data_IF_438477582169
#
_entry.id   IF_438477582169
#
_cell.length_a   1.000
_cell.length_b   1.000
_cell.length_c   1.000
_cell.angle_alpha   90.00
_cell.angle_beta   90.00
_cell.angle_gamma   90.00
#
_symmetry.space_group_name_H-M   'P 1'
#
loop_
_entity.id
_entity.type
_entity.pdbx_description
1 polymer ?
#
# COMPACT_ATOMS: atom_id res chain seq x y z
N UNK A 1 -2.00 11.77 3.55
CA UNK A 1 -0.86 12.01 3.24
C UNK A 1 -0.68 10.79 1.91
N UNK A 2 0.34 11.64 0.82
CA UNK A 2 0.85 10.85 -0.10
C UNK A 2 2.14 10.18 0.11
N UNK A 3 2.44 9.27 -0.30
CA UNK A 3 3.86 9.00 -0.14
C UNK A 3 3.90 8.26 -1.57
N UNK A 4 5.16 8.86 -2.68
CA UNK A 4 5.80 8.44 -3.77
C UNK A 4 6.74 7.69 -3.54
N UNK A 5 6.41 6.50 -4.62
CA UNK A 5 7.85 5.28 -4.61
C UNK A 5 9.00 6.61 -5.20
N UNK A 6 8.69 7.29 -6.10
CA UNK A 6 10.26 8.36 -6.13
C UNK A 6 10.76 9.07 -5.06
N UNK A 7 10.15 9.17 -4.00
CA UNK A 7 10.49 9.62 -2.51
C UNK A 7 10.87 8.37 -1.27
N UNK A 8 11.03 7.02 -2.14
CA UNK A 8 11.20 5.98 -1.08
C UNK A 8 13.15 6.00 -0.98
N UNK A 9 13.64 5.41 0.15
CA UNK A 9 15.28 5.43 0.50
C UNK A 9 15.13 3.71 -0.60
N UNK A 10 16.61 3.11 -0.93
CA UNK A 10 16.66 1.52 -1.61
C UNK A 10 16.43 0.98 -0.12
N UNK A 11 17.13 1.63 1.06
CA UNK A 11 16.66 0.91 2.50
C UNK A 11 15.41 0.61 2.83
N UNK A 12 14.29 0.71 1.99
CA UNK A 12 13.19 1.11 2.54
C UNK A 12 12.66 -0.51 1.57
N UNK A 13 13.22 -1.03 0.84
CA UNK A 13 12.70 -1.79 0.25
C UNK A 13 13.42 -3.23 0.38
N UNK A 14 12.97 -4.05 0.38
CA UNK A 14 13.53 -5.41 0.58
C UNK A 14 13.00 -6.44 -0.73
N UNK A 15 13.30 -6.84 -1.60
CA UNK A 15 13.41 -7.66 -2.68
C UNK A 15 12.12 -6.88 -3.62
N UNK A 16 11.38 -5.85 -3.36
CA UNK A 16 10.78 -5.52 -4.47
C UNK A 16 12.18 -4.56 -4.92
N UNK A 17 11.67 -3.55 -5.94
CA UNK A 17 12.65 -3.06 -6.96
C UNK A 17 12.26 -1.56 -7.49
N UNK A 18 13.38 -0.56 -7.69
CA UNK A 18 12.60 0.35 -8.38
C UNK A 18 12.79 0.22 -9.83
N UNK A 19 11.69 0.95 -10.85
CA UNK A 19 11.18 0.71 -12.34
C UNK A 19 10.96 1.67 -12.75
N UNK A 20 11.60 1.96 -14.46
CA UNK A 20 10.71 3.51 -15.04
C UNK A 20 9.71 2.73 -15.61
N UNK A 21 8.35 3.78 -15.14
CA UNK A 21 7.38 4.32 -15.48
C UNK A 21 6.88 5.52 -15.88
N UNK A 22 6.39 5.68 -17.68
CA UNK A 22 6.25 7.38 -17.57
C UNK A 22 4.87 7.46 -16.93
N UNK A 23 4.18 6.87 -17.19
CA UNK A 23 2.72 7.12 -16.20
C UNK A 23 2.81 7.11 -14.64
N UNK A 24 3.73 6.90 -14.01
CA UNK A 24 3.76 7.25 -12.83
C UNK A 24 4.39 8.69 -12.28
N UNK A 25 3.99 9.08 -11.10
CA UNK A 25 4.37 10.48 -10.78
C UNK A 25 5.95 10.10 -10.60
N UNK A 26 6.52 11.05 -11.51
CA UNK A 26 8.27 11.42 -11.20
C UNK A 26 9.16 10.32 -12.38
N UNK A 27 8.23 9.25 -13.10
CA UNK A 27 8.38 8.20 -13.67
C UNK A 27 8.85 7.00 -12.88
N UNK A 28 8.50 7.45 -11.90
CA UNK A 28 9.10 5.53 -10.97
C UNK A 28 7.85 5.43 -10.11
N UNK A 29 7.57 3.77 -10.03
CA UNK A 29 7.20 2.45 -9.18
C UNK A 29 8.07 1.84 -8.46
N UNK A 30 7.99 1.49 -7.49
CA UNK A 30 8.26 -0.31 -6.80
C UNK A 30 7.61 -1.42 -7.55
N UNK A 31 7.96 -2.55 -8.02
CA UNK A 31 7.42 -3.56 -8.12
C UNK A 31 8.18 -4.49 -7.82
N UNK A 32 7.80 -6.15 -7.95
CA UNK A 32 8.30 -7.11 -8.07
C UNK A 32 8.28 -7.46 -9.28
N UNK A 33 9.63 -8.93 -9.57
CA UNK A 33 9.86 -9.33 -10.61
C UNK A 33 8.22 -10.34 -10.80
N UNK A 34 8.02 -11.10 -11.82
CA UNK A 34 6.77 -11.94 -12.14
C UNK A 34 7.24 -13.30 -12.45
N UNK A 35 8.27 -14.76 -11.46
CA UNK A 35 8.44 -15.76 -11.82
C UNK A 35 7.08 -17.35 -12.07
N UNK A 36 6.14 -16.41 -11.32
CA UNK A 36 5.06 -17.53 -11.28
C UNK A 36 4.33 -17.70 -10.06
N UNK A 37 5.48 -17.69 -9.27
CA UNK A 37 5.42 -18.03 -7.54
C UNK A 37 4.10 -18.29 -7.01
N UNK A 38 4.20 -18.59 -5.83
CA UNK A 38 3.18 -18.18 -4.57
C UNK A 38 3.47 -17.20 -3.74
N UNK A 39 3.02 -16.37 -3.25
CA UNK A 39 3.62 -15.75 -1.88
C UNK A 39 2.85 -15.38 -0.78
N UNK A 40 3.79 -15.71 0.47
CA UNK A 40 2.48 -16.14 1.95
C UNK A 40 2.57 -14.55 2.34
N UNK A 41 0.87 -14.57 3.31
CA UNK A 41 0.75 -13.26 3.89
C UNK A 41 1.65 -13.18 4.94
N UNK A 42 1.71 -11.75 5.92
CA UNK A 42 2.75 -11.41 6.86
C UNK A 42 1.89 -13.00 8.26
N UNK A 43 2.79 -13.17 9.02
CA UNK A 43 3.86 -12.53 8.87
C UNK A 43 5.44 -12.75 8.44
N UNK A 44 4.80 -14.17 7.15
CA UNK A 44 6.27 -14.18 6.31
C UNK A 44 7.00 -12.91 5.73
N UNK A 45 8.39 -13.25 6.07
CA UNK A 45 9.00 -11.89 5.52
C UNK A 45 8.91 -11.70 3.75
N UNK A 46 8.23 -12.16 3.44
CA UNK A 46 8.35 -11.57 1.25
C UNK A 46 8.59 -10.39 0.86
N UNK A 47 8.32 -10.11 -0.43
CA UNK A 47 9.28 -9.09 -0.55
C UNK A 47 8.54 -7.77 -0.12
N UNK A 48 8.82 -6.52 0.27
CA UNK A 48 8.20 -5.81 1.14
C UNK A 48 8.46 -4.16 0.54
N UNK A 49 7.91 -3.65 1.29
CA UNK A 49 8.33 -1.73 1.15
C UNK A 49 7.95 -1.41 2.65
N UNK A 50 9.03 -0.57 3.18
CA UNK A 50 8.50 -0.02 4.61
C UNK A 50 8.92 1.35 4.75
N UNK A 51 8.19 2.30 5.03
CA UNK A 51 8.33 4.01 5.25
C UNK A 51 7.40 4.36 6.55
N UNK A 52 8.13 6.02 6.49
CA UNK A 52 6.88 6.55 8.17
C UNK A 52 6.18 7.02 7.23
N UNK A 53 4.68 7.83 8.32
CA UNK A 53 4.33 8.95 7.94
C UNK A 53 3.35 9.26 9.10
N UNK A 54 3.36 10.71 9.02
CA UNK A 54 2.84 11.23 10.34
C UNK A 54 1.25 10.94 10.47
N UNK A 55 0.41 10.81 11.19
CA UNK A 55 -1.07 10.41 11.56
C UNK A 55 -1.23 11.50 13.06
N UNK A 56 -2.68 11.47 12.75
CA UNK A 56 -3.21 12.32 13.54
C UNK A 56 -3.75 11.42 14.88
N UNK A 57 -4.22 11.27 16.25
CA UNK A 57 -5.01 10.40 16.92
C UNK A 57 -6.30 10.59 17.17
N UNK A 58 -7.19 9.57 16.79
CA UNK A 58 -8.79 9.51 16.89
C UNK A 58 -8.98 10.27 15.62
N UNK A 59 -8.73 10.32 14.51
CA UNK A 59 -8.44 10.15 13.14
C UNK A 59 -8.94 9.08 12.70
N UNK A 60 -9.87 8.82 11.70
CA UNK A 60 -9.85 7.81 11.07
C UNK A 60 -9.38 8.28 9.55
N UNK A 61 -8.48 7.37 9.19
CA UNK A 61 -8.04 6.85 7.38
C UNK A 61 -8.55 6.02 6.84
N UNK A 62 -8.27 5.98 5.94
CA UNK A 62 -8.49 5.64 4.78
C UNK A 62 -7.03 5.09 3.78
N UNK A 63 -6.76 4.21 3.67
CA UNK A 63 -5.31 3.13 3.06
C UNK A 63 -6.33 2.97 1.37
N UNK A 64 -5.48 4.03 0.64
CA UNK A 64 -5.38 3.44 -1.01
C UNK A 64 -3.84 3.22 -1.25
N UNK A 65 -3.69 2.22 -2.20
CA UNK A 65 -2.77 2.09 -3.42
C UNK A 65 -3.09 2.27 -4.63
N UNK A 66 -2.29 3.37 -5.68
CA UNK A 66 -2.03 3.70 -6.67
C UNK A 66 -1.40 2.10 -7.15
N UNK A 67 -2.13 1.49 -7.62
CA UNK A 67 -1.39 0.03 -7.48
C UNK A 67 -1.14 -0.39 -9.19
N UNK A 68 0.06 -0.57 -9.76
CA UNK A 68 -0.06 -1.13 -11.18
C UNK A 68 -0.55 -2.79 -11.10
N UNK A 69 -1.22 -3.41 -11.89
CA UNK A 69 -1.64 -4.88 -12.15
C UNK A 69 -0.44 -4.88 -13.32
N UNK A 70 0.33 -5.89 -12.94
CA UNK A 70 1.02 -6.48 -13.55
C UNK A 70 0.46 -7.68 -14.87
N UNK A 71 1.44 -8.35 -15.48
CA UNK A 71 1.33 -9.76 -16.22
C UNK A 71 0.72 -10.78 -15.64
N UNK A 72 -0.66 -11.64 -15.74
CA UNK A 72 -0.49 -12.62 -15.08
C UNK A 72 0.56 -13.90 -15.29
N UNK A 73 1.02 -14.77 -14.04
CA UNK A 73 1.96 -15.77 -14.83
C UNK A 73 1.97 -16.56 -13.83
N UNK A 74 1.71 -18.12 -14.15
CA UNK A 74 1.79 -19.57 -13.17
C UNK A 74 0.43 -18.61 -12.25
N UNK A 75 1.10 -19.22 -10.55
CA UNK A 75 -0.33 -18.96 -9.73
C UNK A 75 -0.41 -16.99 -9.54
N UNK A 76 0.47 -16.25 -9.91
CA UNK A 76 0.59 -15.00 -9.99
C UNK A 76 -0.59 -14.53 -10.57
N UNK A 77 -1.60 -13.27 -10.02
CA UNK A 77 -2.32 -12.43 -10.81
C UNK A 77 -2.03 -10.79 -10.91
N UNK A 78 -0.60 -10.95 -10.17
CA UNK A 78 -0.11 -9.67 -10.46
C UNK A 78 -0.58 -8.32 -9.78
N UNK A 79 -1.71 -8.78 -8.62
CA UNK A 79 -2.16 -7.47 -8.23
C UNK A 79 -3.18 -7.59 -6.95
N UNK A 80 -2.04 -7.72 -5.75
CA UNK A 80 -2.11 -8.34 -4.21
C UNK A 80 -1.28 -7.71 -3.35
N UNK A 81 -1.11 -6.69 -2.79
CA UNK A 81 -0.33 -6.38 -1.66
C UNK A 81 -1.28 -6.57 -0.23
N UNK A 82 -0.19 -7.15 1.16
CA UNK A 82 -1.22 -6.66 2.13
C UNK A 82 -0.62 -6.14 3.05
N UNK A 83 -1.07 -4.66 3.57
CA UNK A 83 -0.62 -3.37 4.00
C UNK A 83 -0.75 -3.76 5.77
N UNK A 84 0.46 -3.04 6.61
CA UNK A 84 0.96 -3.37 7.95
C UNK A 84 0.80 -1.86 8.79
N UNK A 85 0.37 -1.73 10.19
CA UNK A 85 0.96 -0.73 10.13
C UNK A 85 1.29 -0.46 11.87
N UNK A 86 1.82 0.30 12.52
CA UNK A 86 2.96 0.23 13.91
C UNK A 86 1.77 1.13 14.59
N UNK A 87 0.80 0.99 15.78
CA UNK A 87 0.12 1.84 16.53
C UNK A 87 -1.23 1.75 16.04
N UNK A 88 -1.42 1.34 15.13
CA UNK A 88 -3.11 1.24 14.19
C UNK A 88 -4.02 0.48 15.91
N UNK A 89 -5.39 0.98 16.22
CA UNK A 89 -6.03 0.40 16.82
C UNK A 89 -7.37 -0.07 16.65
N UNK A 90 -8.25 -0.83 17.45
CA UNK A 90 -9.78 -1.27 16.87
C UNK A 90 -10.36 -0.40 17.70
N UNK A 91 -11.52 -0.50 17.82
CA UNK A 91 -12.52 -0.10 18.52
C UNK A 91 -12.35 -0.39 20.16
N UNK A 92 -11.75 -0.97 20.54
CA UNK A 92 -11.41 -1.15 22.06
C UNK A 92 -10.32 -0.84 22.14
N UNK A 93 -9.36 -0.32 21.40
CA UNK A 93 -8.28 0.49 21.53
C UNK A 93 -7.24 -0.88 21.78
N UNK A 94 -7.13 -1.97 20.95
CA UNK A 94 -5.97 -3.07 21.17
C UNK A 94 -5.09 -2.70 19.94
N UNK A 95 -4.40 -2.88 19.64
CA UNK A 95 -3.47 -2.79 18.79
C UNK A 95 -3.81 -4.12 17.65
N UNK A 96 -3.47 -3.38 16.19
CA UNK A 96 -4.22 -4.47 15.13
C UNK A 96 -3.15 -3.99 14.15
N UNK A 97 -3.04 -4.66 12.64
CA UNK A 97 -2.09 -4.44 11.72
C UNK A 97 -0.88 -4.46 12.05
N UNK A 98 -0.50 -4.53 13.34
CA UNK A 98 1.03 -4.61 13.50
C UNK A 98 1.83 -4.94 12.72
N UNK A 99 2.66 -4.55 12.04
CA UNK A 99 4.32 -5.23 11.32
C UNK A 99 4.41 -6.51 11.86
N UNK A 100 4.79 -7.56 10.74
CA UNK A 100 4.88 -9.08 10.89
C UNK A 100 3.99 -9.80 12.03
N UNK A 101 3.00 -9.59 12.12
CA UNK A 101 1.70 -10.30 12.34
C UNK A 101 1.53 -10.82 11.51
N UNK A 102 0.11 -11.48 11.91
CA UNK A 102 -1.39 -12.00 10.74
C UNK A 102 -1.96 -11.33 10.79
N UNK A 103 -2.23 -10.14 11.30
CA UNK A 103 -3.28 -8.91 10.94
C UNK A 103 -2.55 -7.95 10.04
N UNK A 104 -3.64 -8.28 9.33
CA UNK A 104 -3.48 -7.20 7.94
C UNK A 104 -4.00 -6.67 7.23
N UNK A 105 -4.15 -5.36 6.18
CA UNK A 105 -5.18 -5.54 5.09
C UNK A 105 -5.11 -6.04 3.98
N UNK A 106 -5.91 -6.17 3.01
CA UNK A 106 -5.44 -6.99 1.42
C UNK A 106 -5.83 -5.83 0.92
N UNK A 107 -5.05 -4.96 -0.19
CA UNK A 107 -5.29 -4.24 -1.68
C UNK A 107 -5.20 -5.20 -2.58
N UNK A 108 -6.35 -5.58 -3.33
CA UNK A 108 -6.77 -6.57 -4.31
C UNK A 108 -7.19 -5.84 -5.53
N UNK A 109 -6.29 -5.87 -6.73
CA UNK A 109 -6.74 -4.59 -7.37
C UNK A 109 -7.50 -5.90 -8.49
N UNK A 110 -7.84 -5.26 -9.84
CA UNK A 110 -8.33 -6.00 -10.59
C UNK A 110 -7.72 -7.12 -11.47
N UNK A 111 -8.94 -7.73 -12.31
CA UNK A 111 -7.58 -8.51 -12.82
C UNK A 111 -6.90 -8.04 -14.37
N UNK A 112 -7.69 -7.38 -14.35
CA UNK A 112 -7.33 -6.22 -15.89
C UNK A 112 -5.85 -5.77 -15.55
N UNK A 113 -4.86 -5.81 -16.43
CA UNK A 113 -3.37 -5.23 -16.53
C UNK A 113 -3.78 -3.69 -16.52
N UNK A 114 -2.54 -3.03 -15.62
CA UNK A 114 -2.53 -1.54 -15.77
C UNK A 114 -2.48 -1.05 -14.48
N UNK A 115 -2.94 0.44 -14.67
CA UNK A 115 -2.88 1.22 -13.24
C UNK A 115 -4.03 1.34 -12.81
N UNK A 116 -4.94 0.94 -11.59
CA UNK A 116 -5.88 1.48 -10.88
C UNK A 116 -5.68 1.78 -9.11
N UNK A 117 -6.23 2.50 -8.53
CA UNK A 117 -6.88 2.91 -7.11
C UNK A 117 -7.09 1.62 -6.63
N UNK A 118 -6.69 1.19 -5.41
CA UNK A 118 -6.94 0.48 -5.25
C UNK A 118 -7.41 0.25 -3.54
N UNK A 119 -8.30 -0.05 -2.97
CA UNK A 119 -8.80 0.41 -1.04
C UNK A 119 -7.61 -0.94 -0.10
N UNK A 120 -7.39 -0.84 0.89
CA UNK A 120 -6.69 -1.97 1.35
C UNK A 120 -7.67 -1.93 2.89
N UNK A 121 -8.50 -3.24 2.74
CA UNK A 121 -9.43 -4.06 3.03
C UNK A 121 -9.60 -4.91 4.27
N UNK A 122 -10.17 -5.12 4.74
CA UNK A 122 -10.15 -6.78 5.43
C UNK A 122 -10.67 -7.65 4.81
N UNK A 123 -9.96 -8.71 4.64
CA UNK A 123 -10.13 -10.05 3.98
C UNK A 123 -11.64 -10.64 4.28
N UNK A 124 -12.12 -10.22 2.95
CA UNK A 124 -13.85 -10.87 2.68
C UNK A 124 -14.53 -9.65 3.37
N UNK A 125 -14.24 -8.56 3.77
CA UNK A 125 -15.25 -6.84 3.89
C UNK A 125 -15.79 -6.48 2.66
N UNK A 126 -16.72 -6.20 1.94
CA UNK A 126 -17.20 -5.88 0.91
C UNK A 126 -16.37 -3.84 0.69
N UNK A 127 -15.58 -3.68 -0.07
CA UNK A 127 -15.10 -2.85 -0.04
C UNK A 127 -15.90 -1.67 -0.26
N UNK A 128 -15.48 -0.21 0.44
CA UNK A 128 -14.74 0.09 1.06
C UNK A 128 -15.12 0.02 2.41
N UNK A 129 -14.10 -0.48 3.54
CA UNK A 129 -14.79 -0.73 4.62
C UNK A 129 -14.15 -0.13 5.59
N UNK A 130 -12.62 -0.74 5.69
CA UNK A 130 -11.74 -0.63 6.37
C UNK A 130 -11.46 0.45 6.87
N UNK A 131 -11.35 1.40 7.76
CA UNK A 131 -10.66 2.92 7.96
C UNK A 131 -9.66 2.01 9.12
N UNK A 132 -8.87 2.94 9.59
CA UNK A 132 -7.24 2.68 10.02
C UNK A 132 -7.31 4.16 11.62
N UNK A 133 -7.52 3.41 12.32
CA UNK A 133 -7.17 4.58 13.19
C UNK A 133 -5.76 4.63 14.34
N UNK A 134 -5.67 5.69 14.77
CA UNK A 134 -4.50 5.86 15.64
C UNK A 134 -4.59 6.36 17.24
N UNK A 135 -4.04 5.87 18.16
CA UNK A 135 -4.16 6.42 19.26
C UNK A 135 -4.23 8.18 19.55
N UNK A 136 -2.75 8.24 19.71
CA UNK A 136 -1.71 9.69 19.34
C UNK A 136 -1.24 10.15 18.28
N UNK A 137 -0.94 11.53 18.13
CA UNK A 137 -0.33 11.74 17.36
C UNK A 137 1.25 11.30 16.97
N UNK A 138 1.77 11.53 15.84
CA UNK A 138 2.96 10.77 15.52
C UNK A 138 3.38 10.32 14.51
N UNK A 139 4.76 9.97 14.14
CA UNK A 139 4.87 9.09 12.84
C UNK A 139 4.63 7.87 13.37
N UNK A 140 4.24 6.68 12.29
CA UNK A 140 4.16 5.40 12.31
C UNK A 140 4.42 4.52 10.99
N UNK A 141 5.08 3.47 11.22
CA UNK A 141 5.56 2.99 9.84
C UNK A 141 4.65 2.11 9.14
N UNK A 142 4.31 2.31 7.97
CA UNK A 142 3.98 1.56 7.47
C UNK A 142 4.82 0.40 6.79
N UNK A 143 4.01 -1.01 6.80
CA UNK A 143 4.78 -1.73 6.00
C UNK A 143 4.05 -2.51 4.82
N UNK A 144 4.21 -2.48 3.64
CA UNK A 144 3.59 -3.08 2.08
C UNK A 144 4.35 -4.39 1.62
N UNK A 145 3.66 -5.81 2.12
CA UNK A 145 4.31 -6.58 1.46
C UNK A 145 3.65 -6.89 0.46
N UNK A 146 4.32 -7.46 -0.88
CA UNK A 146 3.46 -7.92 -2.04
C UNK A 146 2.66 -9.44 -1.98
N UNK A 147 1.93 -9.72 -2.21
CA UNK A 147 0.48 -10.54 -2.36
C UNK A 147 0.89 -11.28 -3.08
N UNK A 148 1.07 -10.90 -4.46
CA UNK A 148 1.48 -11.80 -6.04
C UNK A 148 2.93 -10.99 -6.20
N UNK A 149 3.42 -12.22 -7.29
CA UNK A 149 4.78 -11.56 -7.71
C UNK A 149 4.53 -10.94 -8.80
N UNK A 150 4.81 -9.74 -9.74
CA UNK A 150 4.62 -8.95 -10.75
C UNK A 150 3.98 -7.73 -10.05
N UNK A 151 3.34 -7.81 -9.09
CA UNK A 151 2.49 -6.40 -8.13
C UNK A 151 3.89 -5.07 -8.42
N UNK A 152 3.49 -3.47 -8.72
CA UNK A 152 3.83 -2.70 -8.47
C UNK A 152 2.85 -1.67 -7.98
N UNK A 153 3.60 -0.32 -6.96
CA UNK A 153 2.56 0.44 -7.18
C UNK A 153 4.02 1.85 -6.85
N UNK A 154 3.04 3.06 -7.42
CA UNK A 154 4.15 4.10 -7.71
C UNK A 154 3.24 5.49 -5.89
N UNK A 155 2.44 5.38 -5.70
CA UNK A 155 1.59 6.23 -4.70
C UNK A 155 0.90 5.11 -3.48
N UNK A 156 1.38 5.07 -2.25
CA UNK A 156 0.28 5.09 -1.20
C UNK A 156 -0.10 6.49 -0.86
N UNK A 157 -1.50 6.34 -0.49
CA UNK A 157 -2.37 7.05 0.26
C UNK A 157 -3.00 6.99 1.50
N UNK A 158 -2.79 7.54 2.52
CA UNK A 158 -3.41 7.46 4.14
C UNK A 158 -4.19 8.45 4.28
N UNK A 159 -5.61 8.56 3.63
CA UNK A 159 -6.79 10.01 3.45
C UNK A 159 -7.32 9.70 5.03
N UNK A 160 -7.78 10.50 5.56
CA UNK A 160 -8.70 11.41 6.50
C UNK A 160 -9.63 12.02 6.15
N UNK A 161 -9.81 12.27 4.84
CA UNK A 161 -10.39 13.58 4.46
C UNK A 161 -11.25 13.34 3.06
N UNK A 162 -10.57 13.93 2.20
CA UNK A 162 -11.15 14.35 0.81
C UNK A 162 -11.51 12.61 -0.04
N UNK A 163 -10.45 11.87 0.36
CA UNK A 163 -10.60 10.22 -0.50
C UNK A 163 -10.83 9.18 0.77
N UNK A 164 -11.84 9.66 1.99
CA UNK A 164 -12.25 8.87 2.49
C UNK A 164 -12.84 7.58 2.23
N UNK A 165 -14.00 7.91 1.22
CA UNK A 165 -15.26 7.15 0.91
C UNK A 165 -14.56 6.63 -0.56
N UNK A 166 -13.75 7.62 -1.68
CA UNK A 166 -13.57 7.41 -2.87
C UNK A 166 -12.37 7.43 -3.11
N UNK A 167 -11.48 6.62 -4.02
CA UNK A 167 -9.76 6.75 -4.54
C UNK A 167 -10.01 8.04 -5.06
N UNK A 168 -8.76 8.66 -5.31
CA UNK A 168 -8.46 9.84 -6.37
C UNK A 168 -8.93 8.99 -7.92
N UNK A 169 -9.18 9.59 -8.58
CA UNK A 169 -9.48 9.51 -10.27
C UNK A 169 -8.28 9.51 -11.39
N UNK A 170 -7.11 9.68 -10.53
CA UNK A 170 -6.02 9.92 -11.30
C UNK A 170 -4.84 9.45 -10.57
N UNK A 171 -3.40 9.04 -10.92
CA UNK A 171 -2.23 9.50 -10.03
C UNK A 171 -1.94 10.81 -9.31
N UNK A 172 -2.20 11.26 -8.51
CA UNK A 172 -1.59 12.15 -7.82
C UNK A 172 -0.47 12.95 -7.81
N UNK A 173 -0.07 14.09 -8.86
CA UNK A 173 1.04 14.77 -9.54
C UNK A 173 1.31 15.75 -8.76
N UNK A 174 0.54 16.34 -7.81
CA UNK A 174 1.61 17.49 -6.44
C UNK A 174 2.49 17.14 -6.20
N UNK A 175 3.50 17.45 -6.85
CA UNK A 175 4.94 17.91 -6.42
C UNK A 175 5.36 19.64 -6.50
N UNK A 176 4.86 20.71 -5.66
CA UNK A 176 4.98 21.60 -6.07
C UNK A 176 6.49 21.66 -5.45
N UNK A 177 7.47 21.60 -7.07
CA UNK A 177 9.06 22.10 -6.80
C UNK A 177 8.54 23.81 -6.33
N UNK A 178 9.14 24.05 -4.78
CA UNK A 178 9.26 25.48 -4.66
C UNK A 178 10.53 25.91 -5.00
N UNK A 179 10.47 26.56 -5.68
CA UNK A 179 11.39 27.49 -5.71
C UNK A 179 12.55 28.14 -4.86
#
# INVERSE_FOLDING_TARGET
MVVYASDLAEDALYEFEFWEDPASPMGILVGTPNEGGELDPPPENDPNVTFTVPVRGGVPYRCWIHMKVGTPKGWSQANMVWVQFTGAVDAANQEVLKPQTASYLTAQGPEQQGWSWVGCDLAGSEPPEALVTFRADGEVTVRIQAGMEGVGFDQFLLSPGQYLTQPPTSAIVEKTTGG
#
